data_IF_479621682985
#
_entry.id   IF_479621682985
#
_cell.length_a   1.000
_cell.length_b   1.000
_cell.length_c   1.000
_cell.angle_alpha   90.00
_cell.angle_beta   90.00
_cell.angle_gamma   90.00
#
_symmetry.space_group_name_H-M   'P 1'
#
loop_
_entity.id
_entity.type
_entity.pdbx_description
1 polymer ?
#
# COMPACT_ATOMS: atom_id res chain seq x y z
N UNK A 1 -10.20 -18.64 -0.44
CA UNK A 1 -9.03 -17.28 -0.56
C UNK A 1 -9.50 -15.95 -0.10
N UNK A 2 -8.79 -15.34 1.14
CA UNK A 2 -9.26 -14.17 1.14
C UNK A 2 -8.00 -12.81 0.50
N UNK A 3 -8.52 -11.88 -0.02
CA UNK A 3 -7.58 -11.15 -0.25
C UNK A 3 -8.42 -9.38 -0.18
N UNK A 4 -7.15 -8.94 0.34
CA UNK A 4 -7.04 -7.53 0.65
C UNK A 4 -6.24 -6.51 -0.12
N UNK A 5 -6.82 -5.90 -0.92
CA UNK A 5 -6.14 -4.74 -1.53
C UNK A 5 -6.10 -3.70 -1.12
N UNK A 6 -4.74 -3.20 -0.74
CA UNK A 6 -4.54 -1.51 -0.28
C UNK A 6 -4.34 -1.02 -1.48
N UNK A 7 -4.88 0.41 -1.43
CA UNK A 7 -4.93 1.05 -2.72
C UNK A 7 -4.43 2.71 -2.33
N UNK A 8 -3.72 3.22 -3.28
CA UNK A 8 -3.12 4.34 -3.56
C UNK A 8 -3.40 5.07 -4.48
N UNK A 9 -3.80 6.48 -4.18
CA UNK A 9 -3.55 7.64 -5.39
C UNK A 9 -2.56 7.84 -5.45
N UNK A 10 -1.70 7.84 -4.77
CA UNK A 10 -0.45 8.44 -4.77
C UNK A 10 0.71 7.67 -5.82
N UNK A 11 1.73 8.72 -6.15
CA UNK A 11 2.76 7.99 -7.28
C UNK A 11 4.04 7.74 -6.26
N UNK A 12 4.07 8.27 -4.91
CA UNK A 12 4.88 7.20 -3.79
C UNK A 12 3.91 5.69 -3.53
N UNK A 13 4.72 4.77 -3.67
CA UNK A 13 4.18 3.72 -3.03
C UNK A 13 3.20 3.32 -1.86
N UNK A 14 2.78 4.34 -1.20
CA UNK A 14 2.15 4.43 -0.15
C UNK A 14 1.44 2.69 0.33
N UNK A 15 0.87 2.15 -0.81
CA UNK A 15 0.06 0.87 -0.48
C UNK A 15 0.81 -0.12 -0.36
N UNK A 16 1.71 -0.22 -1.16
CA UNK A 16 3.11 -1.34 -0.73
C UNK A 16 3.81 -1.01 0.79
N UNK A 17 3.97 0.36 1.35
CA UNK A 17 4.49 0.60 2.42
C UNK A 17 3.56 -0.20 3.80
N UNK A 18 2.09 0.41 3.37
CA UNK A 18 1.54 0.52 4.46
C UNK A 18 0.86 -1.55 4.42
N UNK A 19 1.23 -2.11 2.89
CA UNK A 19 0.88 -3.71 3.31
C UNK A 19 2.07 -4.70 3.84
N UNK A 20 3.55 -3.73 3.59
CA UNK A 20 4.71 -4.07 4.40
C UNK A 20 3.99 -3.92 6.14
N UNK A 21 4.10 -3.37 6.22
CA UNK A 21 3.41 -2.80 7.91
C UNK A 21 2.51 -3.64 8.03
N UNK A 22 1.57 -3.90 7.63
CA UNK A 22 -0.06 -4.75 7.93
C UNK A 22 0.79 -6.41 8.07
N UNK A 23 1.68 -6.91 7.14
CA UNK A 23 2.73 -7.86 6.98
C UNK A 23 3.85 -8.07 8.31
N UNK A 24 3.73 -7.14 9.11
CA UNK A 24 4.61 -6.96 9.82
C UNK A 24 6.21 -7.28 9.23
N UNK A 25 6.36 -7.05 8.19
CA UNK A 25 7.59 -6.93 7.56
C UNK A 25 8.56 -5.76 8.08
N UNK A 26 8.30 -5.07 8.20
CA UNK A 26 8.69 -3.52 8.82
C UNK A 26 8.45 -3.03 9.80
N UNK A 27 9.38 -2.58 10.79
CA UNK A 27 9.41 -1.80 11.92
C UNK A 27 9.58 -0.41 11.86
N UNK A 28 9.23 0.41 13.02
CA UNK A 28 9.88 2.07 13.28
C UNK A 28 11.40 2.11 13.18
N UNK A 29 11.85 1.27 13.12
CA UNK A 29 13.46 0.99 13.28
C UNK A 29 14.13 1.61 11.85
N UNK A 30 15.17 2.23 12.34
CA UNK A 30 15.77 2.87 11.04
C UNK A 30 16.17 2.38 10.26
N UNK A 31 16.70 0.31 10.25
CA UNK A 31 17.10 -0.11 9.41
C UNK A 31 15.84 -0.79 8.90
N UNK A 32 15.60 -1.28 9.74
CA UNK A 32 13.76 -1.52 8.85
C UNK A 32 13.37 -0.53 7.30
N UNK A 33 13.40 0.44 7.64
CA UNK A 33 13.10 1.36 6.53
C UNK A 33 14.17 1.69 5.59
N UNK A 34 15.18 1.64 5.90
CA UNK A 34 16.65 1.19 5.22
C UNK A 34 16.39 0.06 4.23
N UNK A 35 15.94 -0.84 4.64
CA UNK A 35 15.49 -2.02 4.14
C UNK A 35 14.35 -2.25 3.23
N UNK A 36 13.48 -1.27 3.82
CA UNK A 36 12.30 -1.44 2.62
C UNK A 36 12.65 -0.41 1.42
N UNK A 37 13.50 0.38 1.54
CA UNK A 37 14.18 1.36 0.70
C UNK A 37 14.85 0.59 -0.33
N UNK A 38 15.78 -0.42 0.09
CA UNK A 38 16.28 -0.92 -0.39
C UNK A 38 15.96 -2.09 -1.29
N UNK A 39 14.66 -2.37 -0.86
CA UNK A 39 14.00 -3.74 -1.19
C UNK A 39 13.38 -4.03 -3.05
N UNK A 40 13.82 -4.76 -3.37
CA UNK A 40 12.76 -5.24 -4.75
C UNK A 40 11.61 -4.72 -4.38
N UNK A 41 10.56 -4.37 -3.32
CA UNK A 41 9.37 -3.94 -3.51
C UNK A 41 9.34 -1.90 -3.93
N UNK A 42 10.30 -1.25 -3.59
CA UNK A 42 10.31 0.16 -3.72
C UNK A 42 10.87 0.29 -5.42
N UNK A 43 12.05 -0.85 -5.96
CA UNK A 43 12.22 -0.84 -6.81
C UNK A 43 11.14 -1.13 -8.02
N UNK A 44 10.75 -2.07 -7.67
CA UNK A 44 9.76 -2.66 -8.95
C UNK A 44 8.74 -1.55 -8.71
N UNK A 45 8.03 -1.17 -7.85
CA UNK A 45 6.80 -0.36 -7.98
C UNK A 45 7.16 0.83 -8.56
N UNK A 46 8.28 1.26 -8.74
CA UNK A 46 8.87 2.71 -9.39
C UNK A 46 9.33 2.49 -11.00
N UNK A 47 9.06 1.05 -11.17
CA UNK A 47 8.96 0.65 -12.95
C UNK A 47 7.54 0.46 -13.40
N UNK A 48 6.66 0.57 -12.34
CA UNK A 48 5.29 0.71 -12.27
C UNK A 48 4.47 1.29 -12.70
N UNK A 49 4.11 1.76 -14.02
CA UNK A 49 3.19 2.76 -14.02
C UNK A 49 1.74 2.62 -13.79
N UNK A 50 0.68 3.18 -13.53
CA UNK A 50 -0.63 2.73 -12.98
C UNK A 50 -1.35 1.53 -13.35
N UNK A 51 -1.78 1.07 -12.50
CA UNK A 51 -2.47 0.11 -12.73
C UNK A 51 -2.36 -1.69 -12.95
N UNK A 52 -1.49 -1.44 -11.77
CA UNK A 52 -0.75 -3.02 -11.96
C UNK A 52 -0.94 -3.63 -10.13
N UNK A 53 -1.24 -4.46 -9.88
CA UNK A 53 -1.36 -5.12 -8.79
C UNK A 53 -0.25 -5.38 -8.30
N UNK A 54 0.50 -5.62 -7.24
CA UNK A 54 1.47 -6.62 -5.99
C UNK A 54 1.62 -7.30 -5.31
N UNK A 55 1.49 -8.38 -5.52
CA UNK A 55 1.57 -9.27 -4.27
C UNK A 55 2.61 -9.18 -3.31
N UNK A 56 2.37 -8.71 -2.33
CA UNK A 56 2.98 -8.18 -1.23
C UNK A 56 3.30 -9.88 -0.01
N UNK A 57 2.44 -10.34 0.00
CA UNK A 57 2.51 -11.73 0.59
C UNK A 57 1.35 -11.91 1.30
N UNK A 58 1.09 -13.20 2.36
CA UNK A 58 -0.01 -13.37 2.82
C UNK A 58 0.26 -13.69 4.35
N UNK A 59 -0.77 -13.46 4.85
CA UNK A 59 -1.26 -12.71 6.85
C UNK A 59 -1.14 -14.05 7.36
N UNK A 60 -1.19 -13.89 8.90
CA UNK A 60 -1.44 -15.05 9.32
C UNK A 60 -2.55 -16.11 9.15
N UNK A 61 -3.37 -15.34 9.15
CA UNK A 61 -4.29 -15.56 8.66
C UNK A 61 -5.15 -16.14 6.82
N UNK A 62 -4.16 -16.40 6.52
CA UNK A 62 -3.90 -16.89 4.89
C UNK A 62 -4.95 -15.77 4.13
N UNK A 63 -4.97 -14.70 4.55
CA UNK A 63 -5.20 -13.39 3.68
C UNK A 63 -4.01 -12.99 2.79
N UNK A 64 -4.44 -12.99 1.35
CA UNK A 64 -3.55 -12.33 0.43
C UNK A 64 -3.69 -10.74 0.52
N UNK A 65 -2.29 -10.57 0.59
CA UNK A 65 -2.37 -8.76 0.72
C UNK A 65 -1.70 -8.56 -0.50
N UNK A 66 -2.33 -7.14 -1.37
CA UNK A 66 -1.67 -7.01 -2.91
C UNK A 66 -1.95 -5.21 -2.54
N UNK A 67 -0.97 -4.46 -3.14
CA UNK A 67 -0.98 -3.20 -3.10
C UNK A 67 -1.19 -2.98 -4.39
N UNK A 68 -1.99 -1.76 -4.88
CA UNK A 68 -2.69 -1.01 -6.05
C UNK A 68 -2.35 0.33 -5.79
N UNK A 69 -1.59 0.76 -6.99
CA UNK A 69 -1.83 2.24 -7.06
C UNK A 69 -2.63 2.37 -8.58
N UNK A 70 -3.40 3.65 -8.42
CA UNK A 70 -4.49 4.37 -9.55
C UNK A 70 -4.51 5.66 -9.27
N UNK A 71 -3.89 6.77 -10.33
CA UNK A 71 -4.78 8.15 -10.04
C UNK A 71 -5.89 8.08 -10.39
N UNK A 72 -7.03 6.97 -11.34
CA UNK A 72 -8.08 6.84 -11.49
C UNK A 72 -8.74 7.10 -10.54
N UNK A 73 -8.57 6.72 -9.51
CA UNK A 73 -9.91 7.06 -8.15
C UNK A 73 -10.30 5.79 -7.61
N UNK A 74 -10.83 5.44 -6.76
CA UNK A 74 -11.20 4.44 -6.06
C UNK A 74 -12.37 4.06 -6.74
N UNK A 75 -13.16 4.69 -7.23
CA UNK A 75 -14.54 3.94 -7.75
C UNK A 75 -14.48 3.09 -8.66
N UNK A 76 -13.45 3.70 -10.00
CA UNK A 76 -13.24 2.36 -11.17
C UNK A 76 -12.49 1.46 -10.50
N UNK A 77 -11.66 1.55 -9.43
CA UNK A 77 -10.95 0.29 -8.79
C UNK A 77 -11.97 -0.91 -8.59
N UNK A 78 -12.73 -0.43 -7.58
CA UNK A 78 -13.30 -0.57 -6.81
C UNK A 78 -14.81 -1.49 -8.10
N UNK A 79 -15.56 -0.73 -9.26
CA UNK A 79 -16.17 -1.29 -10.36
C UNK A 79 -15.45 -2.61 -10.75
N UNK A 80 -14.38 -2.24 -11.43
CA UNK A 80 -13.56 -3.49 -11.50
C UNK A 80 -13.06 -4.53 -10.79
N UNK A 81 -12.80 -4.52 -9.30
CA UNK A 81 -12.74 -5.57 -8.41
C UNK A 81 -14.23 -6.33 -8.15
N UNK A 82 -15.38 -5.65 -8.56
CA UNK A 82 -16.83 -5.99 -8.48
C UNK A 82 -17.15 -6.70 -9.80
N UNK A 83 -16.77 -6.87 -10.85
CA UNK A 83 -16.90 -6.71 -12.19
C UNK A 83 -16.40 -8.08 -12.27
N UNK A 84 -15.01 -8.14 -11.93
CA UNK A 84 -14.07 -9.39 -11.85
C UNK A 84 -14.84 -10.54 -10.70
N UNK A 85 -14.80 -10.30 -9.69
CA UNK A 85 -15.33 -11.00 -8.69
C UNK A 85 -16.68 -11.54 -9.22
N UNK A 86 -17.73 -10.76 -9.98
CA UNK A 86 -18.67 -11.65 -10.56
C UNK A 86 -18.71 -12.55 -11.77
N UNK A 87 -17.57 -12.13 -12.41
CA UNK A 87 -17.58 -12.80 -13.58
C UNK A 87 -16.60 -13.88 -13.27
N UNK A 88 -16.10 -14.17 -12.39
CA UNK A 88 -15.74 -15.79 -11.76
C UNK A 88 -16.81 -16.22 -10.56
N UNK A 89 -18.14 -15.54 -10.34
CA UNK A 89 -18.65 -15.91 -9.26
C UNK A 89 -18.05 -16.32 -7.71
N UNK A 90 -17.03 -15.41 -7.29
CA UNK A 90 -16.48 -15.38 -6.39
C UNK A 90 -17.08 -13.99 -5.38
N UNK A 91 -17.55 -14.58 -4.43
CA UNK A 91 -18.55 -13.88 -3.47
C UNK A 91 -17.40 -12.74 -2.82
N UNK A 92 -18.00 -11.66 -2.72
CA UNK A 92 -17.49 -9.98 -2.67
C UNK A 92 -17.02 -10.09 -1.13
N UNK A 93 -17.34 -11.14 -0.08
CA UNK A 93 -16.64 -10.78 0.77
C UNK A 93 -15.42 -11.72 1.05
N UNK A 94 -14.91 -12.13 0.07
CA UNK A 94 -13.84 -12.76 0.07
C UNK A 94 -12.79 -11.86 -0.41
N UNK A 95 -12.89 -10.55 -0.88
CA UNK A 95 -12.36 -9.22 -1.43
C UNK A 95 -12.46 -7.99 -0.39
N UNK A 96 -11.26 -7.32 0.24
CA UNK A 96 -11.67 -6.34 0.73
C UNK A 96 -10.25 -5.64 0.03
N UNK A 97 -11.44 -3.95 -0.16
CA UNK A 97 -10.63 -2.90 -0.60
C UNK A 97 -10.52 -2.18 0.56
N UNK A 98 -9.57 -1.53 0.48
CA UNK A 98 -8.47 0.01 1.62
C UNK A 98 -7.51 0.21 0.88
N UNK A 99 -8.44 1.96 0.98
CA UNK A 99 -7.81 2.88 0.44
C UNK A 99 -6.83 3.20 1.71
N UNK A 100 -5.69 3.61 1.02
CA UNK A 100 -4.26 4.34 2.03
C UNK A 100 -4.52 5.85 1.54
N UNK A 101 -4.45 6.70 2.27
CA UNK A 101 -4.46 7.90 2.14
C UNK A 101 -4.04 8.39 2.76
N UNK A 102 -3.05 9.66 1.93
CA UNK A 102 -1.74 10.39 2.32
C UNK A 102 -2.04 11.39 3.74
N UNK A 103 -1.47 11.60 4.98
CA UNK A 103 -2.05 12.19 5.70
C UNK A 103 -1.43 13.46 5.57
N UNK A 104 -2.36 14.28 5.24
CA UNK A 104 -1.66 16.13 4.68
C UNK A 104 -1.29 16.27 3.39
N UNK A 105 -1.92 17.23 2.57
CA UNK A 105 -1.05 17.71 1.31
C UNK A 105 0.00 17.78 1.21
N UNK A 106 0.57 18.20 2.65
CA UNK A 106 2.10 19.24 2.40
C UNK A 106 2.56 17.33 2.15
N UNK A 107 2.57 16.76 2.90
CA UNK A 107 2.95 15.04 2.43
C UNK A 107 3.29 14.34 1.34
N UNK A 108 1.26 14.67 0.34
CA UNK A 108 0.99 13.79 -0.65
C UNK A 108 2.05 14.61 -1.90
N UNK A 109 2.63 16.31 -1.63
CA UNK A 109 2.93 16.62 -2.50
C UNK A 109 4.67 16.07 -2.48
N UNK A 110 5.06 16.33 -0.94
CA UNK A 110 6.71 15.31 -0.83
C UNK A 110 6.74 14.37 -1.56
N UNK A 111 5.99 13.18 -1.13
CA UNK A 111 5.40 12.01 -2.07
C UNK A 111 5.69 12.11 -3.26
N UNK A 112 4.66 12.47 -3.90
CA UNK A 112 5.05 12.96 -5.29
C UNK A 112 6.47 13.38 -6.06
N UNK A 113 6.83 14.60 -5.52
CA UNK A 113 7.89 14.74 -5.96
C UNK A 113 9.01 14.10 -5.74
N UNK A 114 9.48 13.11 -4.44
CA UNK A 114 10.30 12.29 -4.38
C UNK A 114 9.81 10.80 -5.63
N UNK A 115 8.70 10.54 -5.42
CA UNK A 115 8.97 9.46 -6.48
C UNK A 115 8.94 9.52 -8.03
N UNK A 116 9.31 10.73 -8.43
CA UNK A 116 10.17 11.66 -9.88
C UNK A 116 11.64 12.04 -9.70
N UNK A 117 12.07 12.14 -8.07
CA UNK A 117 13.89 12.09 -8.12
C UNK A 117 14.60 10.57 -8.54
N UNK A 118 15.95 11.00 -9.12
CA UNK A 118 16.68 9.68 -9.38
C UNK A 118 16.96 9.24 -8.08
N UNK A 119 17.07 7.83 -8.74
CA UNK A 119 17.31 6.66 -7.32
C UNK A 119 18.71 7.13 -6.42
N UNK A 120 19.53 8.00 -7.14
CA UNK A 120 20.79 7.68 -6.34
C UNK A 120 20.61 9.00 -5.47
N UNK A 121 20.09 10.04 -5.52
CA UNK A 121 19.37 11.35 -4.74
C UNK A 121 18.21 10.78 -4.00
N UNK A 122 16.81 10.70 -4.41
CA UNK A 122 16.14 10.25 -3.88
C UNK A 122 16.38 9.31 -2.54
N UNK A 123 16.78 8.45 -2.47
CA UNK A 123 16.67 6.97 -1.26
C UNK A 123 16.89 7.53 -0.06
N UNK A 124 17.88 8.67 0.04
CA UNK A 124 17.98 9.31 1.96
C UNK A 124 16.75 10.31 2.29
N UNK A 125 16.24 10.94 1.14
CA UNK A 125 14.93 11.78 1.46
C UNK A 125 13.81 10.82 1.49
N UNK A 126 13.45 9.59 0.63
CA UNK A 126 12.80 8.36 1.14
C UNK A 126 12.47 7.99 2.04
N UNK A 127 13.66 7.13 2.52
CA UNK A 127 14.04 7.15 3.98
C UNK A 127 13.48 7.90 5.42
N UNK A 128 13.85 9.50 4.90
CA UNK A 128 13.26 9.99 5.90
C UNK A 128 11.63 10.48 5.54
N UNK A 129 11.03 10.44 4.60
CA UNK A 129 9.65 10.64 4.59
C UNK A 129 8.66 9.25 4.81
N UNK A 130 9.33 8.30 4.81
CA UNK A 130 9.01 6.97 5.29
C UNK A 130 8.87 7.20 6.63
N UNK A 131 10.03 7.45 7.48
CA UNK A 131 10.27 7.95 8.72
C UNK A 131 8.89 8.59 9.18
N UNK A 132 8.73 9.56 8.51
CA UNK A 132 7.21 10.70 8.86
C UNK A 132 6.18 10.17 8.60
N UNK A 133 6.26 9.57 7.95
CA UNK A 133 4.36 8.97 7.22
C UNK A 133 4.24 7.97 8.35
N UNK A 134 5.30 7.07 8.73
CA UNK A 134 5.15 5.95 9.59
C UNK A 134 4.43 5.51 10.52
N UNK A 135 4.08 6.78 11.29
CA UNK A 135 3.93 6.52 12.37
C UNK A 135 2.39 6.88 12.16
N UNK A 136 1.84 7.55 11.34
CA UNK A 136 0.17 7.59 10.72
C UNK A 136 -0.32 6.44 9.40
N UNK A 137 0.33 6.16 8.84
CA UNK A 137 0.60 4.30 7.99
C UNK A 137 0.21 3.66 9.07
N UNK A 138 0.73 3.40 10.59
CA UNK A 138 0.49 2.41 11.40
C UNK A 138 -1.35 2.44 11.64
N UNK A 139 -1.28 3.88 12.36
CA UNK A 139 -2.68 4.01 12.55
C UNK A 139 -3.77 3.99 11.74
N UNK A 140 -3.62 4.06 10.48
CA UNK A 140 -4.43 4.32 9.80
C UNK A 140 -4.78 2.20 9.21
N UNK A 141 -3.33 1.66 9.18
CA UNK A 141 -3.67 0.32 8.81
C UNK A 141 -4.20 -0.42 10.24
N UNK A 142 -4.39 0.30 11.37
CA UNK A 142 -5.08 -0.59 12.40
C UNK A 142 -6.09 -0.31 12.68
N UNK A 143 -7.03 1.25 12.45
CA UNK A 143 -8.25 1.34 12.12
C UNK A 143 -8.86 0.68 10.89
N UNK A 144 -8.06 0.57 9.65
CA UNK A 144 -8.99 0.23 8.61
C UNK A 144 -8.29 -1.31 7.98
N UNK A 145 -7.45 -1.69 8.77
CA UNK A 145 -7.53 -3.47 8.15
C UNK A 145 -7.59 -4.32 9.26
N UNK A 146 -7.87 -3.57 10.78
CA UNK A 146 -7.81 -4.38 11.77
C UNK A 146 -9.53 -4.12 12.17
N UNK A 147 -10.53 -3.26 11.99
CA UNK A 147 -11.81 -3.92 12.40
C UNK A 147 -12.56 -4.75 12.31
N UNK A 148 -12.33 -5.33 11.58
CA UNK A 148 -12.84 -7.50 11.29
C UNK A 148 -12.24 -8.50 12.20
N UNK A 149 -11.72 -7.97 13.92
CA UNK A 149 -11.71 -8.81 14.27
C UNK A 149 -12.74 -9.05 15.41
N UNK A 150 -13.48 -8.10 15.40
CA UNK A 150 -14.36 -8.39 16.68
C UNK A 150 -16.01 -8.41 16.26
N UNK A 151 -16.66 -8.76 14.94
CA UNK A 151 -17.47 -9.25 14.67
C UNK A 151 -17.55 -10.97 14.33
N UNK A 152 -17.65 -11.95 14.84
CA UNK A 152 -17.87 -13.03 15.25
C UNK A 152 -17.87 -13.41 17.00
#
# INVERSE_FOLDING_TARGET
>A
LKVMVLYSSSDFPLSAVAGAIYLKQISHDKDSIVKLCNSTLTETYRSYTDGRFQYLGENQQGTWVVAFSCRSGKVMLKNLIETFLEMYSIDSSHCRVVEIKTPGSILFLMGELLSKLPPAWGRHMQEKYIGIIYPRLVETVKLDCNFQISDN
#
